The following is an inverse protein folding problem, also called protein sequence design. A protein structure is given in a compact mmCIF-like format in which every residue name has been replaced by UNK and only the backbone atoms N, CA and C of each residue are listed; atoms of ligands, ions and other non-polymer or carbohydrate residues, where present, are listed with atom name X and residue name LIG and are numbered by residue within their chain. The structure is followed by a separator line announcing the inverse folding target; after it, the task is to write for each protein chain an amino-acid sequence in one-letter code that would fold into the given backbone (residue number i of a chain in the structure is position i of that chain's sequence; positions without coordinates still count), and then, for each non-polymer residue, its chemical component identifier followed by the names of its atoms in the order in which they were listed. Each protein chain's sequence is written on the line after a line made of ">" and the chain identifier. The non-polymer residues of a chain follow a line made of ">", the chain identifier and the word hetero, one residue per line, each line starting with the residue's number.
data_IF_582455771252
#
_entry.id   IF_582455771252
#
_cell.length_a   1.000
_cell.length_b   1.000
_cell.length_c   1.000
_cell.angle_alpha   90.00
_cell.angle_beta   90.00
_cell.angle_gamma   90.00
#
_symmetry.space_group_name_H-M   'P 1'
#
loop_
_entity.id
_entity.type
_entity.pdbx_description
1 polymer ?
#
# COMPACT_ATOMS: atom_id res chain seq x y z
N UNK A 1 2.95 -14.34 -62.80
CA UNK A 1 1.98 -13.79 -61.65
C UNK A 1 2.31 -13.95 -59.81
N UNK A 2 3.01 -12.46 -60.31
CA UNK A 2 3.69 -12.90 -58.20
C UNK A 2 2.72 -12.85 -57.24
N UNK A 3 2.39 -12.91 -56.44
CA UNK A 3 1.42 -13.43 -55.02
C UNK A 3 2.16 -12.40 -54.14
N UNK A 4 1.72 -11.03 -53.78
CA UNK A 4 2.19 -10.54 -52.67
C UNK A 4 1.11 -10.98 -51.21
N UNK A 5 1.87 -11.85 -50.55
CA UNK A 5 1.61 -12.13 -49.06
C UNK A 5 1.26 -11.01 -48.08
N UNK A 6 0.69 -10.04 -47.93
CA UNK A 6 0.18 -9.28 -46.52
C UNK A 6 0.02 -9.43 -45.81
N UNK A 7 1.01 -9.59 -44.83
CA UNK A 7 1.16 -9.86 -43.83
C UNK A 7 0.47 -8.56 -43.02
N UNK A 8 -1.05 -8.93 -42.39
CA UNK A 8 -1.46 -7.69 -41.60
C UNK A 8 -1.03 -7.94 -40.41
N UNK A 9 -0.12 -7.46 -39.92
CA UNK A 9 0.39 -7.29 -38.19
C UNK A 9 -1.06 -7.12 -37.41
N UNK A 10 -1.65 -8.08 -36.97
CA UNK A 10 -2.74 -7.44 -36.13
C UNK A 10 -2.08 -6.62 -34.80
N UNK A 11 -1.74 -5.22 -34.24
CA UNK A 11 -1.50 -4.88 -32.99
C UNK A 11 -2.23 -4.98 -32.25
N UNK A 12 -2.76 -6.48 -31.26
CA UNK A 12 -3.72 -6.85 -29.83
C UNK A 12 -2.69 -5.25 -29.17
N UNK A 13 -3.57 -4.46 -28.86
CA UNK A 13 -3.56 -3.18 -28.17
C UNK A 13 -4.34 -3.88 -26.51
N UNK A 14 -3.35 -4.58 -25.99
CA UNK A 14 -3.69 -5.12 -24.41
C UNK A 14 -4.01 -3.94 -23.69
N UNK A 15 -5.32 -3.62 -23.42
CA UNK A 15 -5.53 -2.42 -22.99
C UNK A 15 -4.70 -2.89 -21.38
N UNK A 16 -3.88 -2.17 -20.43
CA UNK A 16 -3.01 -2.12 -19.50
C UNK A 16 -3.93 -1.60 -18.56
N UNK A 17 -4.17 -2.94 -17.95
CA UNK A 17 -5.20 -3.28 -16.56
C UNK A 17 -4.15 -2.18 -15.55
N UNK A 18 -5.35 -0.77 -15.76
CA UNK A 18 -4.80 0.30 -14.96
C UNK A 18 -3.41 0.20 -13.69
N UNK A 19 -2.62 0.89 -13.99
CA UNK A 19 -1.50 1.71 -13.79
C UNK A 19 -1.00 1.73 -12.46
N UNK A 20 -0.77 1.33 -11.65
CA UNK A 20 0.09 1.24 -9.97
C UNK A 20 0.40 3.24 -10.06
N UNK A 21 -0.24 3.70 -8.90
CA UNK A 21 0.37 4.80 -8.42
C UNK A 21 1.48 5.07 -8.50
N UNK A 22 2.13 5.81 -9.38
CA UNK A 22 4.03 6.33 -9.33
C UNK A 22 4.28 6.96 -8.20
N UNK A 23 5.41 6.68 -7.42
CA UNK A 23 5.85 6.70 -6.40
C UNK A 23 7.06 6.96 -6.84
N UNK A 24 8.18 7.53 -5.98
CA UNK A 24 9.92 7.63 -6.31
C UNK A 24 9.95 6.07 -6.46
N UNK A 25 11.80 5.90 -6.39
CA UNK A 25 12.24 4.70 -6.56
C UNK A 25 12.80 4.33 -4.85
N UNK A 26 12.88 5.50 -4.53
CA UNK A 26 13.02 5.24 -2.91
C UNK A 26 11.79 4.49 -2.14
N UNK A 27 10.23 5.04 -2.20
CA UNK A 27 9.31 4.49 -1.54
C UNK A 27 9.29 3.00 -2.48
N UNK A 28 9.50 3.03 -3.94
CA UNK A 28 9.34 1.47 -4.05
C UNK A 28 10.33 0.40 -3.80
N UNK A 29 11.41 0.90 -3.16
CA UNK A 29 12.40 -0.31 -2.19
C UNK A 29 12.23 -0.26 -1.33
N UNK A 30 11.57 0.77 -0.04
CA UNK A 30 10.80 0.54 0.83
C UNK A 30 9.75 -0.22 0.73
N UNK A 31 8.54 -0.58 0.15
CA UNK A 31 7.43 -1.40 -0.59
C UNK A 31 7.99 -2.29 -0.44
N UNK A 32 9.13 -2.58 -1.35
CA UNK A 32 9.18 -4.19 -2.02
C UNK A 32 10.33 -4.86 -0.65
N UNK A 33 11.21 -4.06 -0.14
CA UNK A 33 12.07 -4.56 0.97
C UNK A 33 11.09 -4.87 1.83
N UNK A 34 9.94 -4.26 2.16
CA UNK A 34 8.46 -5.18 3.15
C UNK A 34 7.74 -6.08 2.80
N UNK A 35 7.41 -6.05 1.49
CA UNK A 35 6.63 -7.37 0.91
C UNK A 35 7.76 -8.54 0.57
N UNK A 36 8.63 -8.42 -0.07
CA UNK A 36 9.83 -9.38 0.65
C UNK A 36 10.25 -10.23 2.08
N UNK A 37 10.16 -9.17 2.71
CA UNK A 37 10.48 -9.60 4.28
C UNK A 37 9.20 -10.30 4.60
N UNK A 38 8.24 -10.54 4.25
CA UNK A 38 6.83 -11.03 5.08
C UNK A 38 6.53 -12.10 3.76
N UNK A 39 7.31 -12.14 2.73
CA UNK A 39 6.19 -12.40 1.51
C UNK A 39 5.19 -13.00 1.01
N UNK A 40 4.70 -11.63 1.24
CA UNK A 40 3.66 -10.90 0.66
C UNK A 40 3.71 -10.31 -0.55
N UNK A 41 2.49 -9.89 -0.86
CA UNK A 41 2.73 -9.28 -2.57
C UNK A 41 1.69 -7.84 -2.14
N UNK A 42 2.32 -6.94 -2.89
CA UNK A 42 1.80 -5.72 -2.74
C UNK A 42 0.48 -5.77 -3.43
N UNK A 43 -0.67 -5.26 -3.25
CA UNK A 43 -1.83 -4.58 -4.06
C UNK A 43 -1.85 -2.95 -4.51
N UNK A 44 -0.75 -2.96 -5.33
CA UNK A 44 -0.28 -1.77 -5.69
C UNK A 44 -1.34 -0.66 -6.13
N UNK A 45 -2.62 -1.21 -6.95
CA UNK A 45 -3.26 -0.24 -6.91
C UNK A 45 -4.49 0.46 -5.94
N UNK A 46 -4.20 0.01 -5.08
CA UNK A 46 -4.79 0.68 -3.43
C UNK A 46 -3.70 1.68 -3.04
N UNK A 47 -3.03 1.87 -3.65
CA UNK A 47 -1.73 3.10 -3.14
C UNK A 47 -2.51 4.75 -2.83
N UNK A 48 -2.37 4.84 -1.77
CA UNK A 48 -2.93 6.21 -1.74
C UNK A 48 -1.66 7.12 -1.31
N UNK A 49 -0.98 8.14 -2.85
CA UNK A 49 0.11 9.07 -2.19
C UNK A 49 -0.29 10.20 -1.82
N UNK A 50 0.34 10.86 -0.75
CA UNK A 50 0.23 12.23 -0.51
C UNK A 50 1.67 12.76 -0.74
N UNK A 51 2.19 13.66 -1.81
CA UNK A 51 3.11 14.01 -2.27
C UNK A 51 2.98 15.62 -2.28
N UNK A 52 4.12 16.54 -1.84
CA UNK A 52 4.41 17.25 -1.91
C UNK A 52 6.08 17.86 -2.13
N UNK A 53 6.57 19.33 -2.66
CA UNK A 53 7.79 19.37 -2.84
C UNK A 53 9.10 18.20 -1.95
N UNK A 54 8.65 18.57 -0.45
CA UNK A 54 9.39 17.89 0.52
C UNK A 54 9.24 16.65 0.85
N UNK A 55 7.91 16.03 0.62
CA UNK A 55 7.31 15.22 1.07
C UNK A 55 6.38 13.82 0.14
N UNK A 56 6.93 12.68 0.46
CA UNK A 56 6.13 11.69 -0.20
C UNK A 56 6.09 10.61 0.70
N UNK A 57 4.36 10.70 1.35
CA UNK A 57 3.82 9.34 2.23
C UNK A 57 3.01 8.61 1.47
N UNK A 58 3.46 7.43 1.39
CA UNK A 58 2.23 6.51 1.16
C UNK A 58 1.48 5.25 1.73
N UNK A 59 0.38 5.28 1.60
CA UNK A 59 -0.30 4.03 2.24
C UNK A 59 -0.30 3.12 1.09
N UNK A 60 0.05 1.87 1.30
CA UNK A 60 0.21 0.88 0.41
C UNK A 60 -0.80 -0.30 1.03
N UNK A 61 -0.75 -1.59 0.62
CA UNK A 61 -1.78 -2.71 1.22
C UNK A 61 -0.56 -4.33 0.56
N UNK A 62 -0.21 -4.66 1.71
CA UNK A 62 0.39 -6.06 1.69
C UNK A 62 -0.64 -6.99 1.84
N UNK A 63 -0.86 -8.45 0.69
CA UNK A 63 -1.80 -9.43 0.93
C UNK A 63 -0.88 -10.65 1.14
N UNK A 64 -1.83 -11.70 1.62
CA UNK A 64 -1.38 -12.79 1.79
C UNK A 64 0.10 -13.29 1.92
N UNK A 65 0.36 -12.77 3.22
CA UNK A 65 1.65 -12.89 3.92
C UNK A 65 2.08 -14.53 4.14
N UNK A 66 3.50 -14.66 3.29
CA UNK A 66 3.52 -16.32 3.75
C UNK A 66 4.85 -16.00 5.00
N UNK A 67 5.66 -15.27 5.39
CA UNK A 67 6.10 -15.23 6.37
C UNK A 67 7.43 -16.46 6.24
N UNK A 68 7.52 -17.27 7.17
CA UNK A 68 8.29 -18.80 7.21
C UNK A 68 7.92 -19.59 6.94
N UNK A 69 6.58 -19.57 5.24
CA UNK A 69 6.20 -21.12 5.07
C UNK A 69 6.93 -20.90 3.29
N UNK A 70 7.97 -21.12 3.23
CA UNK A 70 8.67 -21.32 2.01
C UNK A 70 7.84 -22.17 1.03
N UNK A 71 7.38 -23.12 1.59
CA UNK A 71 6.77 -24.09 0.41
C UNK A 71 5.47 -23.43 -0.93
N UNK A 72 5.06 -22.00 0.16
CA UNK A 72 3.90 -21.25 -0.57
C UNK A 72 4.66 -20.33 -1.54
N UNK A 73 3.99 -19.49 -2.47
CA UNK A 73 4.11 -18.99 -3.08
C UNK A 73 4.21 -17.21 -2.72
N UNK A 74 4.79 -15.96 -2.39
CA UNK A 74 4.53 -15.38 -1.96
C UNK A 74 2.75 -14.67 -2.26
N UNK A 75 2.41 -14.14 -1.28
CA UNK A 75 1.15 -13.50 -1.09
C UNK A 75 -0.06 -14.75 -1.39
N UNK A 76 0.55 -15.93 -1.57
CA UNK A 76 -0.67 -16.93 -1.28
C UNK A 76 -1.45 -17.82 -0.03
N UNK A 77 -0.53 -16.83 1.15
CA UNK A 77 -0.95 -17.37 1.97
C UNK A 77 -2.10 -17.31 3.12
N UNK A 78 -3.42 -17.36 2.22
CA UNK A 78 -4.32 -16.98 2.49
C UNK A 78 -5.02 -15.59 2.63
N UNK A 79 -6.40 -15.65 3.11
CA UNK A 79 -6.97 -14.03 3.08
C UNK A 79 -6.85 -13.19 4.02
N UNK A 80 -5.25 -12.66 4.33
CA UNK A 80 -4.96 -11.65 5.52
C UNK A 80 -4.76 -10.53 4.26
N UNK A 81 -4.95 -9.13 4.98
CA UNK A 81 -4.02 -8.21 4.46
C UNK A 81 -3.46 -7.26 5.47
N UNK A 82 -2.56 -6.74 5.19
CA UNK A 82 -2.10 -5.14 5.93
C UNK A 82 -1.97 -4.12 5.36
N UNK A 83 -2.81 -3.08 5.73
CA UNK A 83 -2.84 -1.72 5.20
C UNK A 83 -0.90 -0.69 6.11
N UNK A 84 -0.07 -0.66 5.30
CA UNK A 84 0.86 0.18 6.19
C UNK A 84 1.65 1.88 5.14
N UNK A 85 1.68 2.05 6.06
CA UNK A 85 2.58 3.21 5.59
C UNK A 85 4.08 3.76 5.31
N UNK A 86 4.78 4.18 4.54
CA UNK A 86 6.40 4.36 4.42
C UNK A 86 6.29 5.75 3.60
N UNK A 87 7.45 6.55 3.49
CA UNK A 87 7.68 8.15 3.61
C UNK A 87 9.04 8.47 3.27
N UNK A 88 8.81 9.33 2.40
CA UNK A 88 10.31 10.07 2.14
C UNK A 88 10.38 11.45 2.25
N UNK A 89 10.86 12.17 3.76
CA UNK A 89 10.07 13.28 4.30
C UNK A 89 11.57 14.13 4.22
N UNK A 90 11.60 15.56 3.57
CA UNK A 90 13.41 16.22 3.51
C UNK A 90 14.46 15.31 2.96
N UNK A 91 14.13 14.64 2.27
CA UNK A 91 15.02 13.20 1.68
C UNK A 91 15.42 12.13 2.82
N UNK A 92 14.94 12.27 3.76
CA UNK A 92 15.18 11.09 4.99
C UNK A 92 13.89 10.51 4.81
N UNK A 93 14.73 8.74 5.14
CA UNK A 93 13.48 7.70 4.93
C UNK A 93 12.67 7.64 5.98
N UNK A 94 11.27 7.28 5.74
CA UNK A 94 10.84 6.61 6.96
C UNK A 94 10.16 5.24 6.35
N UNK A 95 10.87 4.59 7.90
CA UNK A 95 10.65 3.25 7.88
C UNK A 95 8.99 2.87 7.83
N UNK A 96 8.58 1.58 7.52
CA UNK A 96 7.57 1.08 7.23
C UNK A 96 6.34 0.87 8.70
N UNK A 97 4.89 1.63 8.85
CA UNK A 97 4.50 1.70 10.11
C UNK A 97 3.38 0.78 9.38
N UNK A 98 2.40 -0.14 10.53
CA UNK A 98 1.44 -0.92 10.30
C UNK A 98 0.29 -0.17 10.98
N UNK A 99 -0.74 0.63 9.48
CA UNK A 99 -1.26 2.07 10.06
C UNK A 99 -3.19 0.91 10.20
N UNK A 100 -3.35 -0.40 9.50
CA UNK A 100 -4.72 -1.04 9.64
C UNK A 100 -4.13 -2.53 8.75
N UNK A 101 -5.70 -3.06 8.27
CA UNK A 101 -5.59 -4.28 8.03
C UNK A 101 -7.08 -5.09 8.12
N UNK A 102 -7.06 -6.51 8.42
CA UNK A 102 -8.28 -6.84 8.30
C UNK A 102 -8.75 -7.03 9.85
N UNK A 103 -9.99 -6.57 9.96
CA UNK A 103 -10.54 -6.98 11.52
C UNK A 103 -10.14 -5.77 12.44
N UNK A 104 -9.14 -4.52 11.33
CA UNK A 104 -8.39 -3.80 13.01
C UNK A 104 -8.64 -2.59 12.37
N UNK A 105 -8.70 -1.78 10.89
CA UNK A 105 -8.93 -0.72 10.71
C UNK A 105 -8.95 -0.29 8.97
N UNK A 106 -9.54 0.04 8.83
CA UNK A 106 -9.96 0.24 7.39
C UNK A 106 -10.16 1.98 6.60
N UNK A 107 -8.56 2.14 5.88
CA UNK A 107 -8.26 3.53 5.90
C UNK A 107 -8.86 3.70 4.71
N UNK A 108 -9.48 5.08 4.98
CA UNK A 108 -10.34 5.57 3.64
C UNK A 108 -9.19 6.82 3.04
N UNK A 109 -8.76 7.72 3.74
CA UNK A 109 -7.92 8.91 3.47
C UNK A 109 -6.45 9.49 4.26
N UNK A 110 -5.73 9.64 3.65
CA UNK A 110 -4.42 10.09 4.36
C UNK A 110 -4.47 12.01 4.60
N UNK A 111 -3.64 12.16 5.36
CA UNK A 111 -3.91 13.88 5.36
C UNK A 111 -2.06 14.17 5.80
N UNK A 112 -1.85 15.00 5.95
CA UNK A 112 -0.70 15.58 6.62
C UNK A 112 -0.91 16.61 7.05
N UNK A 113 -1.00 17.26 8.77
CA UNK A 113 -1.38 18.04 9.17
C UNK A 113 -0.08 18.44 10.22
N UNK A 114 0.93 19.64 10.05
CA UNK A 114 2.54 20.16 10.61
C UNK A 114 3.01 19.01 10.26
N UNK A 115 3.61 18.38 11.57
CA UNK A 115 4.66 17.44 11.86
C UNK A 115 3.40 16.38 12.03
N UNK A 116 2.21 15.76 11.87
CA UNK A 116 1.59 14.65 12.06
C UNK A 116 0.61 14.25 10.49
N UNK A 117 0.60 12.99 10.68
CA UNK A 117 -0.09 12.54 9.62
C UNK A 117 -1.38 11.66 10.04
N UNK A 118 -2.62 12.05 9.68
CA UNK A 118 -3.76 11.81 9.90
C UNK A 118 -4.14 10.86 8.98
N UNK A 119 -4.18 9.81 9.24
CA UNK A 119 -5.47 8.93 8.60
C UNK A 119 -6.65 8.34 9.38
N UNK A 120 -7.81 8.84 8.41
CA UNK A 120 -9.03 8.46 8.45
C UNK A 120 -9.77 7.36 7.90
N UNK A 121 -10.63 6.63 8.67
CA UNK A 121 -11.20 5.13 8.48
C UNK A 121 -12.01 5.03 9.01
N UNK A 122 -12.45 3.82 9.05
CA UNK A 122 -13.31 2.66 9.70
C UNK A 122 -12.83 1.99 10.84
N UNK A 123 -13.00 1.85 12.19
CA UNK A 123 -12.44 0.56 12.82
C UNK A 123 -14.14 -0.04 13.11
N UNK A 124 -14.21 -1.67 13.56
CA UNK A 124 -14.57 -2.52 13.54
C UNK A 124 -15.25 -2.63 14.56
N UNK A 125 -17.13 -2.34 15.21
CA UNK A 125 -17.34 -2.80 15.92
C UNK A 125 -18.15 -4.32 16.49
N UNK A 126 -18.17 -4.33 17.77
CA UNK A 126 -18.39 -5.96 18.09
C UNK A 126 -19.69 -7.07 16.95
N UNK A 127 -20.27 -6.15 16.83
CA UNK A 127 -21.47 -7.04 16.30
C UNK A 127 -21.06 -6.51 14.46
N UNK A 128 -19.76 -6.31 14.17
CA UNK A 128 -19.24 -5.91 12.53
C UNK A 128 -18.85 -7.24 12.28
N UNK A 129 -19.17 -7.62 10.98
CA UNK A 129 -18.23 -8.85 10.05
C UNK A 129 -17.01 -8.17 9.97
N UNK A 130 -16.14 -9.36 9.39
CA UNK A 130 -14.98 -8.83 9.02
C UNK A 130 -14.82 -7.81 7.72
N UNK A 131 -15.75 -7.93 6.88
CA UNK A 131 -15.66 -7.48 5.80
C UNK A 131 -16.15 -5.97 6.10
N UNK A 132 -16.30 -5.42 6.98
CA UNK A 132 -17.58 -4.45 7.21
C UNK A 132 -17.71 -4.22 8.21
N UNK A 133 -16.49 -2.78 8.55
CA UNK A 133 -16.70 -1.77 9.60
C UNK A 133 -17.68 -0.57 9.71
N UNK A 134 -17.89 -0.51 10.89
CA UNK A 134 -18.73 0.74 10.84
C UNK A 134 -18.79 1.98 11.78
N UNK A 135 -17.59 1.96 12.26
CA UNK A 135 -17.48 3.42 13.28
C UNK A 135 -16.47 4.01 12.72
N UNK A 136 -16.68 5.40 12.38
CA UNK A 136 -15.96 5.75 11.92
C UNK A 136 -14.28 6.31 12.65
N UNK A 137 -13.41 6.56 12.77
CA UNK A 137 -12.43 6.61 13.44
C UNK A 137 -11.05 6.79 12.96
N UNK A 138 -10.12 7.68 13.54
CA UNK A 138 -8.84 8.23 13.15
C UNK A 138 -7.44 7.59 13.58
N UNK A 139 -6.37 7.84 13.32
CA UNK A 139 -5.18 7.24 13.73
C UNK A 139 -4.22 8.24 13.46
N UNK A 140 -3.17 8.74 14.10
CA UNK A 140 -2.26 9.95 14.34
C UNK A 140 -0.86 9.70 14.17
N UNK A 141 -0.15 9.80 13.52
CA UNK A 141 0.95 9.59 13.89
C UNK A 141 2.12 10.74 13.62
N UNK A 142 3.10 11.31 14.37
CA UNK A 142 3.96 11.56 14.35
C UNK A 142 5.49 11.00 13.70
N UNK A 143 5.45 12.40 13.18
CA UNK A 143 7.28 11.86 12.37
C UNK A 143 8.32 12.39 13.23
N UNK A 144 8.89 11.36 14.05
CA UNK A 144 10.55 11.22 14.44
C UNK A 144 11.43 10.36 14.21
N UNK A 145 12.44 11.37 13.94
CA UNK A 145 13.70 10.48 14.33
C UNK A 145 13.82 9.61 12.59
N UNK A 146 13.21 9.37 11.40
CA UNK A 146 12.69 8.48 10.11
C UNK A 146 11.84 7.68 10.68
N UNK A 147 10.84 7.56 11.38
CA UNK A 147 10.17 6.74 11.71
C UNK A 147 8.32 7.15 12.17
N UNK A 148 7.20 6.57 12.21
CA UNK A 148 6.07 6.93 12.24
C UNK A 148 5.58 6.41 13.47
N UNK A 149 5.75 7.73 14.62
CA UNK A 149 4.97 7.14 16.00
C UNK A 149 3.66 7.50 16.05
N UNK A 150 2.69 6.11 16.54
CA UNK A 150 1.37 6.08 16.55
C UNK A 150 1.24 7.35 17.96
N UNK A 151 0.44 8.10 17.55
CA UNK A 151 -0.33 9.06 18.74
C UNK A 151 -0.92 8.36 19.58
N UNK A 152 -1.29 7.74 20.39
CA UNK A 152 -2.26 7.53 21.37
C UNK A 152 -3.24 8.25 21.44
N UNK A 153 -5.08 8.08 22.04
CA UNK A 153 -5.64 8.82 22.20
C UNK A 153 -5.38 8.99 23.85
#
# INVERSE_FOLDING_TARGET
>A
MKKIILFASLFLSVDAYGDCPKVSAVIEDLIAKHANGIRGVEYCRARQVVKDERVEIVLYTIEGPCYKREESPPGSCGNNFFRSMVGVIDGKKYEKVIVGGKGVFLTKTIKIEGNTVLIEGLSYSNSDSMCCPSISSSRKYKLENGSFVEVKP
#
